data_IF_180538869705
#
_entry.id   IF_180538869705
#
_cell.length_a   1.000
_cell.length_b   1.000
_cell.length_c   1.000
_cell.angle_alpha   90.00
_cell.angle_beta   90.00
_cell.angle_gamma   90.00
#
_symmetry.space_group_name_H-M   'P 1'
#
loop_
_entity.id
_entity.type
_entity.pdbx_description
1 polymer ?
#
# COMPACT_ATOMS: atom_id res chain seq x y z
N UNK A 1 15.75 3.72 19.73
CA UNK A 1 14.58 3.67 19.71
C UNK A 1 14.60 2.12 18.59
N UNK A 2 13.69 0.63 19.08
CA UNK A 2 13.60 -0.09 18.55
C UNK A 2 12.47 0.22 17.38
N UNK A 3 13.25 -0.37 15.76
CA UNK A 3 11.77 -0.85 15.21
C UNK A 3 10.47 -1.82 15.48
N UNK A 4 11.15 -2.54 16.59
CA UNK A 4 10.30 -4.24 17.13
C UNK A 4 9.32 -3.33 17.43
N UNK A 5 8.97 -2.62 17.80
CA UNK A 5 7.66 -1.38 18.80
C UNK A 5 6.91 -0.56 17.55
N UNK A 6 7.14 -0.29 16.44
CA UNK A 6 6.68 0.84 15.94
C UNK A 6 5.47 0.01 14.78
N UNK A 7 4.16 1.02 14.79
CA UNK A 7 3.66 0.49 13.83
C UNK A 7 3.85 -0.45 12.72
N UNK A 8 3.10 -1.25 12.34
CA UNK A 8 3.03 -1.67 11.02
C UNK A 8 3.17 -0.87 9.87
N UNK A 9 2.78 -0.03 9.66
CA UNK A 9 2.49 1.17 8.67
C UNK A 9 3.98 1.47 8.78
N UNK A 10 4.47 1.79 9.61
CA UNK A 10 6.36 2.34 9.93
C UNK A 10 6.83 1.38 9.34
N UNK A 11 7.20 -0.07 9.81
CA UNK A 11 7.80 -1.42 9.32
C UNK A 11 7.92 -1.41 8.31
N UNK A 12 6.62 -1.66 7.44
CA UNK A 12 6.66 -1.97 5.85
C UNK A 12 7.30 -0.45 4.90
N UNK A 13 7.21 0.61 5.73
CA UNK A 13 7.59 1.72 5.15
C UNK A 13 9.09 1.20 5.30
N UNK A 14 9.87 1.12 6.17
CA UNK A 14 11.42 1.08 6.19
C UNK A 14 11.59 -0.22 5.26
N UNK A 15 10.78 -1.39 5.42
CA UNK A 15 11.08 -2.31 4.86
C UNK A 15 11.34 -1.81 3.06
N UNK A 16 10.49 -1.29 2.67
CA UNK A 16 10.09 -1.02 1.00
C UNK A 16 11.23 -0.05 1.18
N UNK A 17 11.51 0.94 1.63
CA UNK A 17 12.51 2.20 1.45
C UNK A 17 14.01 1.40 1.80
N UNK A 18 14.34 0.20 2.42
CA UNK A 18 15.39 -0.27 2.14
C UNK A 18 15.45 -1.37 0.73
N UNK A 19 14.37 -1.87 0.25
CA UNK A 19 14.31 -2.37 -1.10
C UNK A 19 14.46 -1.55 -1.87
N UNK A 20 14.19 -0.44 -2.08
CA UNK A 20 14.26 0.49 -2.97
C UNK A 20 15.75 1.39 -2.85
N UNK A 21 16.57 1.64 -1.92
CA UNK A 21 17.49 1.69 -1.92
C UNK A 21 19.12 0.75 -1.88
N UNK A 22 18.26 -0.66 -2.06
CA UNK A 22 19.67 -1.74 -2.57
C UNK A 22 19.55 -1.84 -3.78
N UNK A 23 18.28 -1.77 -4.41
CA UNK A 23 17.86 -1.91 -6.08
C UNK A 23 18.50 -0.32 -6.80
N UNK A 24 19.19 0.39 -5.86
CA UNK A 24 19.84 1.85 -6.59
C UNK A 24 18.51 2.33 -7.33
N UNK A 25 17.43 2.41 -6.57
CA UNK A 25 16.23 3.21 -7.42
C UNK A 25 16.54 4.75 -7.18
N UNK A 26 16.12 5.46 -8.26
CA UNK A 26 16.22 7.16 -8.50
C UNK A 26 15.55 7.28 -7.27
N UNK A 27 15.19 8.11 -6.39
CA UNK A 27 14.20 8.49 -5.51
C UNK A 27 12.34 9.27 -6.55
N UNK A 28 12.73 10.14 -7.51
CA UNK A 28 12.04 10.47 -8.05
C UNK A 28 10.94 9.06 -9.21
N UNK A 29 11.54 8.54 -9.46
CA UNK A 29 11.06 7.07 -9.73
C UNK A 29 10.22 6.28 -8.76
N UNK A 30 10.91 5.86 -7.74
CA UNK A 30 10.41 5.42 -6.51
C UNK A 30 9.30 6.18 -6.78
N UNK A 31 9.08 7.70 -5.83
CA UNK A 31 8.03 8.05 -5.51
C UNK A 31 6.82 8.04 -6.64
N UNK A 32 7.32 8.12 -8.22
CA UNK A 32 6.12 7.92 -9.05
C UNK A 32 5.09 6.48 -9.16
N UNK A 33 5.92 5.68 -9.05
CA UNK A 33 5.66 3.86 -8.59
C UNK A 33 4.73 4.03 -7.40
N UNK A 34 5.41 4.04 -6.37
CA UNK A 34 4.69 4.77 -5.21
C UNK A 34 3.28 5.36 -5.28
N UNK A 35 2.93 6.37 -5.86
CA UNK A 35 1.77 6.81 -6.27
C UNK A 35 0.84 5.69 -7.17
N UNK A 36 1.71 4.59 -8.09
CA UNK A 36 0.65 3.72 -8.47
C UNK A 36 0.22 2.90 -7.89
N UNK A 37 1.12 2.33 -6.94
CA UNK A 37 0.77 1.49 -5.77
C UNK A 37 -0.48 2.34 -4.92
N UNK A 38 -0.44 3.19 -4.70
CA UNK A 38 -1.40 3.56 -3.78
C UNK A 38 -2.40 3.81 -4.32
N UNK A 39 -2.52 4.60 -5.48
CA UNK A 39 -4.22 4.19 -6.52
C UNK A 39 -4.86 2.87 -6.33
N UNK A 40 -4.03 1.97 -6.53
CA UNK A 40 -4.21 0.45 -6.95
C UNK A 40 -4.81 -0.12 -5.52
N UNK A 41 -3.96 0.30 -4.59
CA UNK A 41 -4.71 0.01 -3.36
C UNK A 41 -6.44 0.73 -2.65
N UNK A 42 -6.05 2.01 -2.91
CA UNK A 42 -7.24 2.93 -2.88
C UNK A 42 -8.39 2.22 -3.81
N UNK A 43 -8.06 1.44 -4.91
CA UNK A 43 -9.24 0.71 -6.08
C UNK A 43 -9.78 -0.24 -5.46
N UNK A 44 -8.86 -1.10 -4.78
CA UNK A 44 -8.93 -2.57 -3.76
C UNK A 44 -10.05 -2.06 -3.09
N UNK A 45 -9.83 -1.40 -2.21
CA UNK A 45 -10.82 -0.92 -1.19
C UNK A 45 -11.92 -0.38 -1.18
N UNK A 46 -11.82 0.79 -2.66
CA UNK A 46 -12.93 0.74 -3.16
C UNK A 46 -14.23 -0.55 -3.31
N UNK A 47 -13.31 -1.12 -4.29
CA UNK A 47 -13.92 -2.74 -5.17
C UNK A 47 -14.49 -3.35 -3.49
N UNK A 48 -13.86 -3.96 -2.52
CA UNK A 48 -14.04 -4.51 -1.86
C UNK A 48 -15.42 -3.97 -0.99
N UNK A 49 -15.01 -2.67 -0.60
CA UNK A 49 -16.98 -1.99 -0.64
C UNK A 49 -17.78 -2.69 -1.42
N UNK A 50 -17.55 -2.08 -2.42
CA UNK A 50 -19.10 -2.51 -3.62
C UNK A 50 -18.91 -4.37 -4.03
N UNK A 51 -18.21 -5.13 -3.27
CA UNK A 51 -18.54 -6.58 -3.47
C UNK A 51 -19.56 -6.95 -2.01
N UNK A 52 -19.86 -6.31 -1.16
CA UNK A 52 -20.74 -6.06 0.23
C UNK A 52 -21.67 -6.03 -0.21
N UNK A 53 -22.19 -5.02 -1.16
CA UNK A 53 -23.73 -4.45 -1.76
C UNK A 53 -24.73 -5.38 -2.35
N UNK A 54 -23.79 -6.12 -3.14
CA UNK A 54 -24.78 -6.59 -4.49
C UNK A 54 -25.29 -8.55 -3.86
N UNK A 55 -25.02 -8.36 -2.84
CA UNK A 55 -25.61 -10.23 -1.74
C UNK A 55 -27.10 -9.75 -1.71
N UNK A 56 -27.49 -8.82 -1.03
CA UNK A 56 -29.32 -8.58 -0.52
C UNK A 56 -30.09 -8.60 -1.67
N UNK A 57 -30.50 -10.12 -1.82
CA UNK A 57 -31.33 -10.31 -2.79
C UNK A 57 -32.48 -9.72 -2.08
N UNK A 58 -33.55 -9.26 -2.72
CA UNK A 58 -34.63 -8.41 -2.50
C UNK A 58 -35.97 -9.13 -2.79
N UNK A 59 -36.70 -10.15 -2.11
CA UNK A 59 -37.68 -10.75 -3.03
C UNK A 59 -37.56 -11.04 -4.52
#
# INVERSE_FOLDING_TARGET
>A
MSLENAPPEIKLAVDLIELLETNEIDPALALAALAIVQRDYERKIQQAAHTQTDGADPD
#
